data_IF_427339109388
#
_entry.id   IF_427339109388
#
_cell.length_a   1.000
_cell.length_b   1.000
_cell.length_c   1.000
_cell.angle_alpha   90.00
_cell.angle_beta   90.00
_cell.angle_gamma   90.00
#
_symmetry.space_group_name_H-M   'P 1'
#
loop_
_entity.id
_entity.type
_entity.pdbx_description
1 polymer ?
#
# COMPACT_ATOMS: atom_id res chain seq x y z
N UNK A 1 27.35 8.15 16.61
CA UNK A 1 26.79 9.77 17.09
C UNK A 1 25.33 10.12 16.62
N UNK A 2 25.94 10.33 15.31
CA UNK A 2 24.61 10.94 13.97
C UNK A 2 23.57 10.60 14.03
N UNK A 3 23.59 8.91 13.75
CA UNK A 3 22.07 8.16 13.99
C UNK A 3 21.32 8.43 14.38
N UNK A 4 22.02 8.27 16.05
CA UNK A 4 20.83 7.99 17.18
C UNK A 4 20.00 9.29 17.11
N UNK A 5 20.56 10.60 16.50
CA UNK A 5 20.18 11.99 16.70
C UNK A 5 19.06 12.32 15.15
N UNK A 6 19.61 11.60 13.94
CA UNK A 6 18.83 11.21 12.96
C UNK A 6 17.78 10.68 13.27
N UNK A 7 17.52 9.87 14.19
CA UNK A 7 16.04 8.54 14.62
C UNK A 7 15.57 9.44 15.49
N UNK A 8 16.18 10.40 16.36
CA UNK A 8 15.28 11.28 17.33
C UNK A 8 14.38 11.87 17.06
N UNK A 9 14.82 12.38 15.24
CA UNK A 9 14.35 13.49 14.67
C UNK A 9 12.93 12.21 13.95
N UNK A 10 13.04 11.71 13.10
CA UNK A 10 12.31 11.08 12.56
C UNK A 10 11.67 10.33 13.49
N UNK A 11 11.56 9.79 14.81
CA UNK A 11 10.69 9.65 15.72
C UNK A 11 9.88 10.38 16.02
N UNK A 12 10.28 11.68 16.04
CA UNK A 12 9.52 13.02 16.48
C UNK A 12 8.16 13.12 15.39
N UNK A 13 8.91 13.55 14.29
CA UNK A 13 8.48 12.93 13.16
C UNK A 13 6.82 12.31 12.36
N UNK A 14 7.38 10.86 12.88
CA UNK A 14 6.52 9.79 13.04
C UNK A 14 5.50 10.28 14.17
N UNK A 15 5.55 10.76 15.64
CA UNK A 15 4.68 10.42 16.01
C UNK A 15 3.70 11.90 15.92
N UNK A 16 3.91 12.90 15.47
CA UNK A 16 3.62 14.11 15.09
C UNK A 16 3.02 14.38 13.37
N UNK A 17 3.11 13.37 12.73
CA UNK A 17 2.93 13.79 11.61
C UNK A 17 1.71 12.76 10.81
N UNK A 18 1.19 13.50 10.26
CA UNK A 18 -0.26 12.40 9.47
C UNK A 18 0.06 11.19 9.01
N UNK A 19 1.12 11.55 8.11
CA UNK A 19 1.82 10.29 7.14
C UNK A 19 1.67 9.18 8.20
N UNK A 20 2.17 9.30 9.39
CA UNK A 20 2.04 7.76 10.21
C UNK A 20 1.13 6.97 10.29
N UNK A 21 -0.09 7.97 10.15
CA UNK A 21 -1.37 7.60 10.76
C UNK A 21 -2.06 6.97 9.21
N UNK A 22 -1.64 8.06 8.17
CA UNK A 22 -2.43 7.30 6.87
C UNK A 22 -1.33 6.05 6.12
N UNK A 23 0.38 5.69 6.68
CA UNK A 23 0.85 4.44 6.60
C UNK A 23 0.25 3.62 6.98
N UNK A 24 -0.12 3.35 8.53
CA UNK A 24 -0.46 2.43 9.40
C UNK A 24 -1.59 1.85 8.22
N UNK A 25 -2.72 3.02 8.34
CA UNK A 25 -4.16 2.43 7.58
C UNK A 25 -4.08 1.91 6.21
N UNK A 26 -3.11 2.88 5.49
CA UNK A 26 -2.71 2.16 4.29
C UNK A 26 -1.89 0.56 4.06
N UNK A 27 -1.32 0.44 5.41
CA UNK A 27 -0.80 -0.84 5.66
C UNK A 27 -1.50 -2.07 5.82
N UNK A 28 -2.81 -1.77 6.81
CA UNK A 28 -3.77 -2.30 7.28
C UNK A 28 -4.72 -2.83 6.22
N UNK A 29 -5.44 -1.98 5.94
CA UNK A 29 -6.51 -1.84 4.73
C UNK A 29 -5.86 -3.20 3.56
N UNK A 30 -4.20 -3.07 3.06
CA UNK A 30 -4.20 -3.44 1.81
C UNK A 30 -3.89 -4.76 2.38
N UNK A 31 -3.09 -5.00 3.78
CA UNK A 31 -2.64 -6.64 4.18
C UNK A 31 -4.51 -7.30 4.37
N UNK A 32 -5.25 -6.41 4.97
CA UNK A 32 -6.62 -6.98 4.80
C UNK A 32 -7.10 -7.92 3.47
N UNK A 33 -7.20 -6.93 3.07
CA UNK A 33 -7.83 -7.19 1.66
C UNK A 33 -7.27 -7.85 0.77
N UNK A 34 -6.13 -8.52 1.13
CA UNK A 34 -4.96 -9.88 0.83
C UNK A 34 -5.46 -10.88 1.38
N UNK A 35 -5.66 -10.96 2.76
CA UNK A 35 -6.31 -12.05 3.73
C UNK A 35 -7.47 -12.13 3.73
N UNK A 36 -8.30 -11.25 3.59
CA UNK A 36 -9.93 -11.85 2.43
C UNK A 36 -10.24 -11.12 1.66
N UNK A 37 -9.62 -11.76 0.43
CA UNK A 37 -10.34 -11.47 -1.05
C UNK A 37 -11.63 -11.21 -1.24
N UNK A 38 -12.39 -10.32 -1.27
CA UNK A 38 -13.80 -9.88 -1.64
C UNK A 38 -13.81 -10.63 -3.10
N UNK A 39 -15.28 -10.77 -3.67
CA UNK A 39 -15.39 -11.36 -4.58
C UNK A 39 -14.65 -10.65 -6.02
N UNK A 40 -14.62 -9.24 -6.21
CA UNK A 40 -13.65 -8.49 -6.53
C UNK A 40 -12.44 -8.86 -6.60
N UNK A 41 -11.40 -8.66 -5.82
CA UNK A 41 -10.40 -8.78 -5.74
C UNK A 41 -9.85 -10.55 -5.71
N UNK A 42 -11.29 -11.27 -6.12
CA UNK A 42 -10.79 -12.78 -6.50
C UNK A 42 -10.89 -12.62 -8.18
N UNK A 43 -11.33 -11.96 -8.88
CA UNK A 43 -11.79 -11.85 -9.88
C UNK A 43 -10.06 -10.84 -10.63
N UNK A 44 -9.50 -9.86 -9.85
CA UNK A 44 -8.45 -9.09 -10.40
C UNK A 44 -7.22 -10.15 -10.01
N UNK A 45 -7.24 -10.96 -9.34
CA UNK A 45 -6.87 -12.12 -9.06
C UNK A 45 -6.38 -12.96 -10.30
N UNK A 46 -7.96 -13.32 -10.68
CA UNK A 46 -7.82 -14.28 -11.76
C UNK A 46 -7.53 -13.87 -13.52
N UNK A 47 -7.88 -12.20 -13.47
CA UNK A 47 -7.76 -11.48 -14.34
C UNK A 47 -6.32 -10.87 -15.22
N UNK A 48 -5.73 -10.43 -13.48
CA UNK A 48 -4.38 -9.80 -13.52
C UNK A 48 -3.67 -10.51 -12.37
N UNK A 49 -3.05 -11.40 -12.75
CA UNK A 49 -2.37 -11.99 -11.98
C UNK A 49 -1.37 -11.24 -11.71
N UNK A 50 -0.40 -10.89 -12.90
CA UNK A 50 0.58 -10.01 -12.70
C UNK A 50 0.67 -8.62 -11.78
N UNK A 51 -0.55 -8.13 -11.92
CA UNK A 51 -0.74 -7.17 -11.15
C UNK A 51 -0.82 -7.17 -9.59
N UNK A 52 -1.46 -8.37 -9.11
CA UNK A 52 -1.89 -8.75 -8.19
C UNK A 52 0.20 -9.33 -7.37
N UNK A 53 1.02 -10.19 -7.85
CA UNK A 53 1.97 -9.95 -8.02
C UNK A 53 2.91 -8.47 -7.62
N UNK A 54 2.67 -7.40 -8.68
CA UNK A 54 2.80 -6.64 -8.39
C UNK A 54 2.81 -5.58 -6.77
N UNK A 55 1.66 -6.11 -6.01
CA UNK A 55 0.75 -5.59 -5.07
C UNK A 55 1.82 -6.17 -3.88
N UNK A 56 1.53 -7.83 -3.92
CA UNK A 56 2.56 -8.31 -2.99
C UNK A 56 4.41 -7.70 -3.10
N UNK A 57 4.62 -6.91 -3.90
CA UNK A 57 5.99 -6.21 -4.19
C UNK A 57 6.12 -4.91 -3.86
N UNK A 58 4.74 -4.40 -3.29
CA UNK A 58 4.72 -2.71 -2.97
C UNK A 58 4.41 -3.43 -1.59
N UNK A 59 4.35 -4.48 -1.34
CA UNK A 59 4.15 -4.70 0.64
C UNK A 59 5.28 -4.76 0.84
N UNK A 60 6.19 -5.70 0.25
CA UNK A 60 7.59 -5.89 0.97
C UNK A 60 8.64 -4.38 0.31
N UNK A 61 8.39 -3.79 -0.87
CA UNK A 61 9.23 -2.96 -1.27
C UNK A 61 8.65 -1.44 0.21
N UNK A 62 7.53 -1.39 0.47
CA UNK A 62 7.28 -0.41 1.53
C UNK A 62 7.98 -0.83 3.11
N UNK A 63 8.03 -2.25 3.34
CA UNK A 63 8.94 -2.54 4.48
C UNK A 63 10.33 -2.24 4.46
N UNK A 64 10.88 -2.41 3.17
CA UNK A 64 12.05 -2.06 2.88
C UNK A 64 12.40 -0.29 2.58
N UNK A 65 11.66 0.24 2.16
CA UNK A 65 11.24 1.57 2.37
C UNK A 65 11.00 1.90 4.15
N UNK A 66 11.10 1.47 4.67
CA UNK A 66 10.39 1.78 6.16
C UNK A 66 12.02 1.25 7.09
N UNK A 67 13.01 0.12 6.63
CA UNK A 67 14.08 0.22 7.45
C UNK A 67 14.93 0.65 6.89
N UNK A 68 15.05 1.25 5.65
CA UNK A 68 16.18 1.80 4.89
C UNK A 68 16.10 3.03 4.84
N UNK A 69 15.08 3.97 4.64
CA UNK A 69 14.54 5.65 4.79
C UNK A 69 14.93 6.48 5.71
N UNK A 70 15.22 7.38 6.19
CA UNK A 70 15.14 8.13 6.74
C UNK A 70 13.48 8.72 7.74
N UNK A 71 12.92 8.88 6.17
CA UNK A 71 11.48 9.01 7.00
C UNK A 71 10.74 8.03 6.34
N UNK A 72 11.40 6.44 6.70
CA UNK A 72 10.82 5.87 6.02
C UNK A 72 9.08 5.23 5.79
N UNK A 73 8.28 5.77 6.49
CA UNK A 73 6.85 5.73 6.61
C UNK A 73 6.15 6.56 5.71
N UNK A 74 6.45 8.10 5.50
CA UNK A 74 6.52 8.46 4.49
C UNK A 74 6.10 7.56 2.73
N UNK A 75 7.70 7.03 2.55
CA UNK A 75 8.17 7.04 1.26
C UNK A 75 7.41 5.32 1.63
N UNK A 76 7.21 4.65 2.80
CA UNK A 76 6.04 3.33 2.47
C UNK A 76 5.12 4.06 2.06
N UNK A 77 4.53 4.99 2.64
CA UNK A 77 3.32 5.73 2.20
C UNK A 77 2.92 5.57 1.12
N UNK A 78 3.82 6.20 0.46
CA UNK A 78 3.21 6.09 -1.05
C UNK A 78 3.06 4.93 -2.18
N UNK A 79 4.31 4.39 -1.74
CA UNK A 79 4.59 2.99 -2.28
C UNK A 79 3.17 2.13 -1.98
N UNK A 80 2.67 2.09 -0.52
CA UNK A 80 1.23 1.85 -0.69
C UNK A 80 0.08 2.39 -1.09
N UNK A 81 0.49 3.67 -1.00
CA UNK A 81 -0.82 4.50 -2.56
C UNK A 81 -1.13 4.57 -3.76
N UNK A 82 0.08 4.18 -4.03
CA UNK A 82 -0.14 3.39 -5.65
C UNK A 82 -0.60 1.68 -5.91
N UNK A 83 0.06 1.12 -4.95
CA UNK A 83 -0.66 0.09 -5.02
C UNK A 83 -2.14 -0.36 -4.65
N UNK A 84 -2.59 0.90 -3.87
CA UNK A 84 -4.54 1.27 -3.86
C UNK A 84 -4.96 1.74 -4.60
N UNK A 85 -4.01 2.80 -5.40
CA UNK A 85 -4.59 3.04 -6.62
C UNK A 85 -4.73 2.04 -8.05
N UNK A 86 -3.96 1.59 -7.83
CA UNK A 86 -3.79 0.08 -8.59
C UNK A 86 -5.04 -0.48 -8.64
N UNK A 87 -5.27 -0.88 -7.45
CA UNK A 87 -6.62 -1.93 -7.00
C UNK A 87 -7.94 -1.44 -7.19
N UNK A 88 -8.26 -0.03 -6.72
CA UNK A 88 -9.28 0.75 -7.34
C UNK A 88 -9.39 1.00 -9.03
N UNK A 89 -8.53 1.53 -9.14
CA UNK A 89 -8.61 1.77 -10.82
C UNK A 89 -8.94 0.12 -11.45
N UNK A 90 -8.50 -1.13 -11.36
CA UNK A 90 -9.01 -2.19 -11.89
C UNK A 90 -10.05 -2.68 -11.21
N UNK A 91 -10.83 -2.01 -10.07
CA UNK A 91 -12.53 -2.40 -9.31
C UNK A 91 -13.29 -1.47 -10.13
N UNK A 92 -12.37 -0.35 -10.85
CA UNK A 92 -13.60 0.38 -11.13
C UNK A 92 -13.80 -0.56 -12.94
N UNK A 93 -12.57 -0.23 -12.89
CA UNK A 93 -12.36 -0.90 -14.29
C UNK A 93 -13.60 -2.59 -14.64
N UNK A 94 -13.38 -3.29 -13.93
CA UNK A 94 -14.20 -4.67 -13.92
C UNK A 94 -15.82 -4.38 -13.42
N UNK A 95 -16.05 -2.92 -12.60
CA UNK A 95 -17.10 -2.93 -12.68
C UNK A 95 -17.63 -2.39 -13.79
N UNK A 96 -16.84 -1.44 -14.49
CA UNK A 96 -17.49 -0.84 -15.70
C UNK A 96 -17.91 -1.92 -16.95
N UNK A 97 -17.16 -3.01 -17.17
CA UNK A 97 -17.21 -3.97 -18.13
C UNK A 97 -18.51 -4.69 -17.78
N UNK A 98 -19.03 -5.21 -16.52
CA UNK A 98 -20.14 -5.94 -15.97
C UNK A 98 -21.25 -5.27 -16.52
N UNK A 99 -21.21 -3.87 -16.68
CA UNK A 99 -22.52 -2.89 -17.11
C UNK A 99 -22.68 -2.72 -18.48
N UNK A 100 -21.94 -3.17 -19.20
CA UNK A 100 -21.26 -3.12 -20.78
C UNK A 100 -22.14 -4.46 -21.03
N UNK A 101 -22.31 -5.67 -20.64
CA UNK A 101 -22.03 -7.09 -20.92
C UNK A 101 -23.64 -7.23 -20.60
N UNK A 102 -24.22 -6.41 -20.02
CA UNK A 102 -25.77 -6.70 -19.74
C UNK A 102 -26.95 -5.64 -20.63
#
# INVERSE_FOLDING_TARGET
AIIRRKASMNLKLFRYSVWSRAFVIALAVLAWLLYRPTPLMLRIKRLYPCAVLGLAGTIVGALVALLVNDSGVVAGALVLHFATSTVLFLSVRLISDRESTQ
#
